data_IF_835473526978
#
_entry.id   IF_835473526978
#
_cell.length_a   1.000
_cell.length_b   1.000
_cell.length_c   1.000
_cell.angle_alpha   90.00
_cell.angle_beta   90.00
_cell.angle_gamma   90.00
#
_symmetry.space_group_name_H-M   'P 1'
#
loop_
_entity.id
_entity.type
_entity.pdbx_description
1 polymer ?
#
# COMPACT_ATOMS: atom_id res chain seq x y z
N UNK A 1 62.93 -35.79 -35.02
CA UNK A 1 62.24 -35.91 -33.93
C UNK A 1 61.44 -35.37 -33.46
N UNK A 2 60.29 -35.02 -33.49
CA UNK A 2 59.08 -34.72 -32.38
C UNK A 2 59.54 -33.59 -31.71
N UNK A 3 58.46 -32.50 -30.76
CA UNK A 3 57.37 -32.28 -31.23
C UNK A 3 56.75 -30.84 -30.24
N UNK A 4 56.16 -30.44 -30.93
CA UNK A 4 55.37 -29.28 -30.19
C UNK A 4 54.86 -29.72 -28.63
N UNK A 5 54.25 -28.48 -27.39
CA UNK A 5 53.37 -27.94 -27.91
C UNK A 5 53.06 -26.30 -27.28
N UNK A 6 51.97 -25.56 -27.73
CA UNK A 6 50.52 -25.05 -27.46
C UNK A 6 50.92 -23.79 -27.01
N UNK A 7 50.20 -22.74 -27.67
CA UNK A 7 49.60 -21.21 -27.63
C UNK A 7 48.52 -21.18 -25.91
N UNK A 8 48.39 -19.84 -25.41
CA UNK A 8 47.53 -19.71 -24.85
C UNK A 8 47.68 -17.96 -24.54
N UNK A 9 46.77 -17.25 -26.06
CA UNK A 9 46.10 -16.39 -25.63
C UNK A 9 45.25 -15.45 -24.65
N UNK A 10 45.84 -14.79 -23.75
CA UNK A 10 44.45 -13.80 -23.03
C UNK A 10 44.21 -12.64 -23.43
N UNK A 11 43.16 -12.60 -23.54
CA UNK A 11 41.84 -11.68 -23.81
C UNK A 11 41.51 -11.01 -22.78
N UNK A 12 41.77 -9.68 -22.62
CA UNK A 12 41.31 -8.69 -22.05
C UNK A 12 39.78 -8.03 -22.42
N UNK A 13 38.85 -8.04 -21.72
CA UNK A 13 37.48 -7.71 -22.75
C UNK A 13 37.60 -6.09 -22.70
N UNK A 14 37.36 -5.66 -23.61
CA UNK A 14 37.16 -4.14 -24.66
C UNK A 14 35.80 -3.57 -23.66
N UNK A 15 36.14 -2.19 -23.37
CA UNK A 15 35.49 -1.27 -23.04
C UNK A 15 34.09 -1.11 -24.20
N UNK A 16 32.85 -1.03 -23.67
CA UNK A 16 31.64 -0.27 -24.42
C UNK A 16 31.39 1.15 -24.20
N UNK A 17 31.87 1.79 -25.04
CA UNK A 17 31.59 3.32 -24.82
C UNK A 17 30.37 3.60 -25.50
N UNK A 18 29.32 4.58 -24.86
CA UNK A 18 28.27 4.62 -25.22
C UNK A 18 28.13 6.10 -25.48
N UNK A 19 27.70 6.69 -26.93
CA UNK A 19 27.56 8.16 -27.44
C UNK A 19 26.07 8.83 -27.07
N UNK A 20 26.01 9.22 -26.36
CA UNK A 20 25.08 10.36 -25.92
C UNK A 20 24.60 11.25 -27.62
N UNK A 21 23.35 11.61 -27.81
CA UNK A 21 23.18 12.72 -28.83
C UNK A 21 21.95 13.49 -27.70
N UNK A 22 21.83 15.29 -28.55
CA UNK A 22 21.28 16.05 -27.69
C UNK A 22 19.80 16.06 -28.09
N UNK A 23 18.90 16.07 -27.22
CA UNK A 23 17.58 16.52 -27.52
C UNK A 23 17.01 17.79 -28.11
N UNK A 24 16.15 17.73 -28.99
CA UNK A 24 15.16 19.20 -29.37
C UNK A 24 14.09 18.92 -29.10
N UNK A 25 13.04 20.16 -28.03
CA UNK A 25 12.12 20.54 -27.76
C UNK A 25 11.08 20.16 -28.93
N UNK A 26 9.83 19.81 -28.39
CA UNK A 26 8.79 19.48 -28.95
C UNK A 26 7.07 19.00 -28.07
N UNK A 27 6.39 20.15 -27.48
CA UNK A 27 4.86 20.38 -28.22
C UNK A 27 4.14 18.90 -27.41
N UNK A 28 3.21 19.12 -26.78
CA UNK A 28 2.43 18.79 -25.86
C UNK A 28 1.10 19.21 -26.65
N UNK A 29 0.49 17.57 -27.02
CA UNK A 29 -1.15 17.33 -27.23
C UNK A 29 -1.74 16.49 -26.55
N UNK A 30 -2.90 16.46 -25.89
CA UNK A 30 -3.49 16.23 -24.89
C UNK A 30 -4.51 15.24 -25.76
N UNK A 31 -3.50 13.83 -25.76
CA UNK A 31 -4.84 12.66 -26.54
C UNK A 31 -5.78 12.03 -26.08
N UNK A 32 -7.28 12.53 -26.48
CA UNK A 32 -8.31 11.83 -26.08
C UNK A 32 -8.28 10.53 -27.43
N UNK A 33 -7.41 9.71 -27.06
CA UNK A 33 -7.68 8.51 -27.38
C UNK A 33 -8.71 7.59 -27.58
N UNK A 34 -9.74 7.20 -28.31
CA UNK A 34 -10.71 5.93 -28.15
C UNK A 34 -9.49 4.97 -27.94
N UNK A 35 -9.82 4.35 -26.80
CA UNK A 35 -9.09 2.97 -26.36
C UNK A 35 -9.24 1.29 -27.59
N UNK A 36 -7.87 1.20 -28.10
CA UNK A 36 -7.70 0.34 -29.29
C UNK A 36 -7.78 -1.07 -28.49
N UNK A 37 -7.92 -1.39 -27.04
CA UNK A 37 -7.82 -2.78 -26.60
C UNK A 37 -6.41 -3.33 -26.69
N UNK A 38 -5.70 -2.57 -27.08
CA UNK A 38 -4.38 -3.58 -26.82
C UNK A 38 -3.47 -3.40 -25.74
N UNK A 39 -3.35 -2.72 -24.83
CA UNK A 39 -2.45 -2.31 -23.83
C UNK A 39 -3.53 -1.42 -22.55
N UNK A 40 -2.65 -1.31 -21.41
CA UNK A 40 -3.35 -0.57 -20.45
C UNK A 40 -3.12 0.71 -20.46
N UNK A 41 -4.63 0.95 -20.52
CA UNK A 41 -4.32 2.91 -21.01
C UNK A 41 -3.33 3.55 -19.81
N UNK A 42 -2.67 4.59 -19.55
CA UNK A 42 -1.80 5.07 -18.37
C UNK A 42 0.10 4.72 -18.85
N UNK A 43 0.27 3.70 -19.55
CA UNK A 43 1.18 2.85 -19.59
C UNK A 43 1.87 3.67 -20.50
N UNK A 44 3.39 3.86 -20.89
CA UNK A 44 4.06 4.42 -21.79
C UNK A 44 3.70 3.85 -23.28
N UNK A 45 3.80 5.09 -24.76
CA UNK A 45 3.22 4.42 -25.65
C UNK A 45 4.73 4.79 -26.20
N UNK A 46 5.06 4.05 -26.74
CA UNK A 46 6.61 4.02 -26.87
C UNK A 46 6.57 3.87 -28.81
N UNK A 47 5.88 4.83 -29.68
CA UNK A 47 6.40 4.03 -31.21
C UNK A 47 7.54 4.17 -31.92
N UNK A 48 8.36 4.91 -31.22
CA UNK A 48 10.40 5.57 -31.91
C UNK A 48 10.64 5.39 -30.38
N UNK A 49 12.50 4.88 -30.11
CA UNK A 49 12.87 5.20 -28.80
C UNK A 49 13.62 6.67 -29.44
N UNK A 50 13.57 6.77 -30.44
CA UNK A 50 13.99 8.62 -30.50
C UNK A 50 13.35 9.54 -29.96
N UNK A 51 11.94 9.07 -29.52
CA UNK A 51 10.94 10.57 -29.81
C UNK A 51 10.28 10.23 -28.09
N UNK A 52 11.36 9.52 -27.00
CA UNK A 52 10.58 9.74 -25.75
C UNK A 52 11.17 10.36 -25.06
N UNK A 53 10.45 11.44 -24.14
CA UNK A 53 11.01 11.96 -23.70
C UNK A 53 12.02 10.99 -22.09
N UNK A 54 11.53 10.27 -21.57
CA UNK A 54 11.99 9.34 -20.74
C UNK A 54 13.24 8.21 -21.42
N UNK A 55 14.18 7.40 -20.96
CA UNK A 55 15.02 6.80 -21.10
C UNK A 55 14.17 5.26 -20.93
N UNK A 56 14.59 5.07 -22.60
CA UNK A 56 13.71 3.23 -23.38
C UNK A 56 14.45 2.12 -23.08
N UNK A 57 13.75 0.85 -22.99
CA UNK A 57 14.02 -0.46 -23.13
C UNK A 57 13.93 -0.62 -23.77
N UNK A 58 14.52 -2.20 -24.71
CA UNK A 58 13.42 -3.09 -25.78
C UNK A 58 13.77 -4.08 -24.85
N UNK A 59 12.92 -5.13 -24.78
CA UNK A 59 12.45 -6.53 -24.45
C UNK A 59 13.22 -7.72 -25.23
N UNK A 60 14.76 -7.65 -24.47
CA UNK A 60 14.91 -8.72 -25.84
C UNK A 60 14.93 -10.09 -25.34
N UNK A 61 14.95 -10.73 -26.18
CA UNK A 61 15.15 -12.36 -25.54
C UNK A 61 13.40 -12.89 -26.09
N UNK A 62 12.38 -12.27 -26.11
CA UNK A 62 10.71 -12.71 -26.21
C UNK A 62 10.28 -12.65 -27.38
N UNK A 63 10.89 -12.86 -28.83
CA UNK A 63 10.92 -12.85 -30.18
C UNK A 63 9.48 -13.57 -30.29
N UNK A 64 9.57 -15.02 -29.43
CA UNK A 64 8.68 -15.97 -29.74
C UNK A 64 7.14 -15.90 -28.70
N UNK A 65 7.41 -14.59 -28.67
CA UNK A 65 6.35 -14.17 -27.99
C UNK A 65 5.18 -13.41 -28.90
N UNK A 66 5.85 -12.68 -30.05
CA UNK A 66 5.03 -11.78 -31.39
C UNK A 66 4.41 -10.99 -30.48
N UNK A 67 5.31 -9.63 -29.82
CA UNK A 67 4.46 -9.10 -28.82
C UNK A 67 4.24 -7.44 -30.46
N UNK A 68 2.99 -6.80 -30.51
CA UNK A 68 3.09 -5.75 -30.61
C UNK A 68 3.89 -4.35 -30.20
N UNK A 69 3.92 -4.74 -29.06
CA UNK A 69 5.02 -3.67 -28.08
C UNK A 69 6.38 -4.54 -27.04
N UNK A 70 8.08 -4.02 -27.92
CA UNK A 70 8.62 -4.22 -27.25
C UNK A 70 9.67 -3.16 -26.03
N UNK A 71 9.02 -2.20 -26.36
CA UNK A 71 9.57 -0.93 -25.24
C UNK A 71 8.73 -0.67 -24.01
N UNK A 72 9.62 -0.44 -23.22
CA UNK A 72 9.03 0.13 -21.85
C UNK A 72 10.50 1.44 -21.08
N UNK A 73 9.49 2.36 -20.41
CA UNK A 73 10.53 2.97 -19.76
C UNK A 73 10.73 2.66 -18.66
N UNK A 74 10.92 1.50 -18.34
CA UNK A 74 11.38 0.71 -17.08
C UNK A 74 12.51 -0.41 -17.36
N UNK A 75 13.27 -0.84 -16.94
CA UNK A 75 13.73 -2.28 -17.37
C UNK A 75 13.36 -3.30 -17.20
N UNK A 76 12.86 -4.17 -18.15
CA UNK A 76 12.56 -5.33 -18.32
C UNK A 76 13.26 -6.45 -18.96
N UNK A 77 12.96 -7.31 -18.59
CA UNK A 77 13.93 -8.30 -18.85
C UNK A 77 13.04 -9.77 -19.02
N UNK A 78 13.60 -10.69 -20.06
CA UNK A 78 12.53 -12.18 -20.43
C UNK A 78 13.44 -13.30 -19.94
N UNK A 79 12.92 -13.39 -18.67
CA UNK A 79 14.15 -14.75 -17.75
C UNK A 79 12.56 -16.15 -17.25
N UNK A 80 13.43 -16.82 -16.94
CA UNK A 80 12.77 -17.39 -16.36
C UNK A 80 11.36 -17.23 -14.91
N UNK A 81 11.91 -16.34 -14.05
CA UNK A 81 11.66 -15.77 -12.72
C UNK A 81 10.15 -14.74 -13.47
N UNK A 82 10.07 -14.07 -14.60
CA UNK A 82 9.65 -13.29 -15.58
C UNK A 82 8.62 -14.26 -16.25
N UNK A 83 8.61 -15.05 -16.75
CA UNK A 83 7.85 -16.40 -17.61
C UNK A 83 6.73 -16.85 -16.41
N UNK A 84 7.69 -17.45 -15.49
CA UNK A 84 6.93 -18.13 -14.22
C UNK A 84 5.48 -17.08 -13.88
N UNK A 85 5.69 -15.93 -13.89
CA UNK A 85 4.89 -14.80 -13.37
C UNK A 85 3.67 -14.44 -14.46
N UNK A 86 4.09 -14.78 -16.02
CA UNK A 86 3.56 -14.58 -16.93
C UNK A 86 2.47 -15.82 -17.37
N UNK A 87 3.58 -16.97 -17.40
CA UNK A 87 2.60 -18.47 -16.73
C UNK A 87 1.20 -18.15 -15.76
N UNK A 88 1.66 -17.73 -14.58
CA UNK A 88 0.41 -17.78 -13.31
C UNK A 88 -0.54 -16.68 -14.17
N UNK A 89 -0.26 -15.52 -14.48
CA UNK A 89 -1.51 -14.81 -15.30
C UNK A 89 -2.09 -15.24 -16.39
N UNK A 90 -1.50 -15.92 -17.00
CA UNK A 90 -2.53 -16.76 -18.07
C UNK A 90 -3.31 -17.86 -17.52
N UNK A 91 -2.90 -18.52 -17.04
CA UNK A 91 -3.35 -19.45 -15.74
C UNK A 91 -4.32 -19.36 -14.59
N UNK A 92 -4.02 -19.76 -13.42
CA UNK A 92 -4.49 -19.35 -12.25
C UNK A 92 -4.64 -17.82 -11.84
N UNK A 93 -3.91 -17.53 -12.22
CA UNK A 93 -4.33 -15.64 -12.11
C UNK A 93 -4.97 -14.67 -12.80
N UNK A 94 -5.30 -15.75 -14.26
CA UNK A 94 -6.20 -15.09 -15.38
C UNK A 94 -7.83 -14.18 -14.57
N UNK A 95 -8.05 -14.56 -14.43
CA UNK A 95 -9.45 -13.57 -13.77
C UNK A 95 -8.48 -12.28 -12.79
N UNK A 96 -7.36 -12.34 -12.00
CA UNK A 96 -7.30 -11.44 -11.44
C UNK A 96 -6.99 -10.52 -12.31
N UNK A 97 -6.38 -10.88 -13.56
CA UNK A 97 -5.61 -9.93 -14.42
C UNK A 97 -6.65 -9.48 -14.76
N UNK A 98 -7.51 -9.63 -15.32
CA UNK A 98 -8.50 -9.34 -16.05
C UNK A 98 -9.09 -8.21 -15.16
N UNK A 99 -9.74 -8.27 -14.30
CA UNK A 99 -9.96 -7.61 -13.10
C UNK A 99 -8.99 -6.58 -12.95
N UNK A 100 -7.89 -6.37 -12.67
CA UNK A 100 -7.07 -5.38 -12.60
C UNK A 100 -6.68 -4.77 -14.10
N UNK A 101 -6.87 -5.19 -15.03
CA UNK A 101 -6.75 -4.86 -16.46
C UNK A 101 -8.08 -3.69 -16.52
N UNK A 102 -9.42 -4.24 -16.04
CA UNK A 102 -10.79 -3.85 -16.20
C UNK A 102 -10.21 -2.59 -15.39
N UNK A 103 -10.48 -2.60 -13.91
CA UNK A 103 -9.84 -1.15 -13.14
C UNK A 103 -8.75 -0.23 -13.76
N UNK A 104 -8.06 -0.87 -14.28
CA UNK A 104 -7.11 -0.08 -14.99
C UNK A 104 -7.64 1.07 -15.65
N UNK A 105 -8.22 1.12 -16.66
CA UNK A 105 -9.28 1.96 -17.10
C UNK A 105 -9.84 3.19 -16.58
N UNK A 106 -10.10 2.75 -15.49
CA UNK A 106 -10.50 4.15 -14.55
C UNK A 106 -9.40 5.03 -13.77
N UNK A 107 -8.11 4.79 -13.50
CA UNK A 107 -7.12 4.92 -12.54
C UNK A 107 -5.87 4.59 -13.16
N UNK A 108 -5.23 4.09 -14.43
CA UNK A 108 -4.44 3.73 -15.06
C UNK A 108 -4.17 5.03 -15.53
N UNK A 109 -4.81 6.10 -16.55
CA UNK A 109 -4.40 7.23 -17.57
C UNK A 109 -4.40 8.42 -16.30
N UNK A 110 -5.06 8.81 -15.32
CA UNK A 110 -4.54 9.75 -14.29
C UNK A 110 -3.31 9.59 -13.44
N UNK A 111 -3.09 8.17 -12.64
CA UNK A 111 -1.89 7.80 -12.13
C UNK A 111 -0.85 7.96 -13.31
N UNK A 112 -0.78 7.27 -14.61
CA UNK A 112 0.58 7.68 -15.30
C UNK A 112 0.76 9.11 -15.73
N UNK A 113 -0.25 10.02 -16.35
CA UNK A 113 0.20 11.11 -16.25
C UNK A 113 0.87 12.24 -14.88
N UNK A 114 0.15 11.55 -13.54
CA UNK A 114 0.87 11.98 -12.63
C UNK A 114 2.22 11.42 -12.32
N UNK A 115 2.69 9.99 -12.35
CA UNK A 115 4.24 9.66 -13.10
C UNK A 115 5.11 10.52 -14.09
N UNK A 116 4.58 10.70 -15.13
CA UNK A 116 5.24 11.64 -15.93
C UNK A 116 5.72 12.83 -15.61
N UNK A 117 4.60 14.04 -14.86
CA UNK A 117 4.35 15.21 -14.51
C UNK A 117 5.20 15.17 -13.55
N UNK A 118 5.70 14.40 -12.99
CA UNK A 118 6.73 14.25 -11.37
C UNK A 118 8.12 13.38 -12.44
N UNK A 119 8.18 13.60 -13.45
CA UNK A 119 9.59 13.24 -14.01
C UNK A 119 9.91 11.69 -13.91
N UNK A 120 8.82 10.82 -13.68
CA UNK A 120 9.01 9.07 -13.32
C UNK A 120 8.63 8.28 -14.55
N UNK A 121 9.20 7.31 -15.08
CA UNK A 121 8.38 6.24 -15.85
C UNK A 121 7.16 6.15 -15.44
N UNK A 122 6.52 5.92 -16.77
CA UNK A 122 4.69 5.79 -16.75
C UNK A 122 4.92 4.08 -16.30
N UNK A 123 5.24 3.12 -16.57
CA UNK A 123 5.16 1.81 -16.75
C UNK A 123 5.14 1.55 -15.21
N UNK A 124 6.06 2.56 -14.49
CA UNK A 124 5.48 2.40 -13.05
C UNK A 124 4.61 2.20 -12.31
N UNK A 125 2.97 2.82 -13.15
CA UNK A 125 1.71 1.99 -12.78
C UNK A 125 1.74 0.79 -12.64
N UNK A 126 2.08 -0.82 -13.29
CA UNK A 126 2.23 -1.40 -13.20
C UNK A 126 2.88 -1.92 -11.20
N UNK A 127 3.22 -1.44 -10.80
CA UNK A 127 3.68 -1.78 -9.46
C UNK A 127 2.20 -1.53 -8.91
N UNK A 128 1.54 -0.17 -8.84
CA UNK A 128 0.08 -0.24 -8.33
C UNK A 128 -0.65 -1.16 -9.00
N UNK A 129 -0.86 -1.87 -9.93
CA UNK A 129 -1.22 -3.06 -10.43
C UNK A 129 -0.81 -4.52 -9.41
N UNK A 130 0.27 -4.73 -9.14
CA UNK A 130 0.82 -5.16 -8.46
C UNK A 130 0.69 -5.72 -6.91
N UNK A 131 0.41 -4.07 -6.26
CA UNK A 131 0.20 -4.14 -4.82
C UNK A 131 -1.74 -4.15 -5.00
N UNK A 132 -1.96 -3.72 -5.43
CA UNK A 132 -3.69 -3.97 -5.68
C UNK A 132 -4.33 -3.82 -6.39
N UNK A 133 -4.05 -4.04 -7.75
CA UNK A 133 -4.90 -3.72 -8.99
C UNK A 133 -5.74 -2.85 -9.00
N UNK A 134 -5.04 -1.17 -8.77
CA UNK A 134 -5.07 -0.54 -8.69
C UNK A 134 -6.88 -0.31 -7.55
N UNK A 135 -7.02 -0.81 -6.60
CA UNK A 135 -8.11 -0.25 -5.35
C UNK A 135 -7.94 0.61 -4.10
N UNK A 136 -8.13 1.69 -4.88
CA UNK A 136 -8.73 2.52 -3.76
C UNK A 136 -8.86 2.15 -2.66
N UNK A 137 -9.62 1.29 -2.45
CA UNK A 137 -9.80 0.74 -0.66
C UNK A 137 -9.48 -0.39 -0.54
N UNK A 138 -7.96 -0.66 -1.57
CA UNK A 138 -7.57 -2.06 -1.25
C UNK A 138 -6.38 -1.91 0.97
N UNK A 139 -7.08 -2.69 1.54
CA UNK A 139 -6.19 -2.94 2.75
C UNK A 139 -5.47 -4.52 3.16
N UNK A 140 -4.31 -4.66 2.88
CA UNK A 140 -3.12 -5.92 3.22
C UNK A 140 -3.68 -5.88 4.84
N UNK A 141 -3.41 -7.16 5.25
CA UNK A 141 -3.31 -8.13 6.42
C UNK A 141 -2.50 -6.40 7.61
N UNK A 142 -1.21 -6.16 6.61
CA UNK A 142 -0.28 -5.28 7.16
C UNK A 142 -0.79 -3.84 7.55
N UNK A 143 -1.95 -3.68 7.36
CA UNK A 143 -2.51 -2.33 7.08
C UNK A 143 -2.17 -1.43 6.26
N UNK A 144 -1.42 -1.69 4.65
CA UNK A 144 -0.91 -1.15 3.68
C UNK A 144 -2.43 -1.21 3.16
N UNK A 145 -2.46 0.50 2.76
CA UNK A 145 -4.06 0.71 2.45
C UNK A 145 -3.65 1.59 0.90
N UNK A 146 -4.88 1.50 -0.07
CA UNK A 146 -4.93 2.33 -1.18
C UNK A 146 -4.12 1.61 -2.51
N UNK A 147 -4.41 2.07 -3.51
CA UNK A 147 -4.09 1.77 -4.69
C UNK A 147 -2.33 1.22 -4.91
N UNK A 148 -1.52 2.37 -4.22
CA UNK A 148 -0.07 2.26 -3.69
C UNK A 148 0.05 1.48 -2.69
N UNK A 149 -0.58 0.71 -1.54
CA UNK A 149 -0.55 -0.01 -0.46
C UNK A 149 0.68 0.57 0.33
N UNK A 150 -0.34 1.83 0.81
CA UNK A 150 1.19 2.44 1.25
C UNK A 150 0.89 2.06 3.27
N UNK A 151 2.28 1.87 3.41
CA UNK A 151 1.48 1.92 5.40
C UNK A 151 1.35 3.11 5.95
N UNK A 152 1.18 3.24 6.73
CA UNK A 152 0.51 4.56 7.35
C UNK A 152 1.59 5.46 7.99
N UNK A 153 2.41 5.06 8.39
CA UNK A 153 4.12 5.64 8.66
C UNK A 153 4.60 6.24 7.34
N UNK A 154 4.63 5.32 6.33
CA UNK A 154 5.56 5.99 5.35
C UNK A 154 4.22 6.42 4.96
N UNK A 155 3.64 6.38 4.33
CA UNK A 155 2.58 7.10 3.74
C UNK A 155 2.37 8.85 4.47
N UNK A 156 2.57 8.67 5.76
CA UNK A 156 2.59 10.54 6.82
C UNK A 156 3.80 11.03 6.06
N UNK A 157 4.73 9.97 5.74
CA UNK A 157 6.16 10.40 5.45
C UNK A 157 6.31 10.90 4.28
N UNK A 158 5.99 10.75 3.16
CA UNK A 158 5.30 11.40 1.97
C UNK A 158 4.52 11.99 1.84
N UNK A 159 3.79 13.09 2.90
CA UNK A 159 2.60 13.86 3.15
C UNK A 159 1.16 13.25 2.78
N UNK A 160 0.92 12.09 3.35
CA UNK A 160 -0.54 11.62 3.12
C UNK A 160 -0.78 12.14 4.65
N UNK A 161 -2.33 12.12 4.78
CA UNK A 161 -2.87 12.97 6.02
C UNK A 161 -3.80 11.67 6.13
N UNK A 162 -3.65 11.19 7.29
CA UNK A 162 -4.22 10.16 7.96
C UNK A 162 -5.05 10.26 9.13
N UNK A 163 -5.99 10.01 9.61
CA UNK A 163 -6.39 10.59 10.98
C UNK A 163 -7.85 9.62 10.84
N UNK A 164 -9.14 10.24 11.57
CA UNK A 164 -10.34 9.34 12.04
C UNK A 164 -10.94 9.79 11.05
N UNK A 165 -11.06 11.04 9.95
CA UNK A 165 -11.84 11.47 8.73
C UNK A 165 -11.40 11.45 7.35
N UNK A 166 -10.26 11.12 7.65
CA UNK A 166 -9.81 10.86 6.20
C UNK A 166 -8.20 9.77 5.97
N UNK A 167 -8.40 9.16 5.32
CA UNK A 167 -6.92 8.26 5.04
C UNK A 167 -6.77 8.25 3.49
N UNK A 168 -5.86 9.28 3.14
CA UNK A 168 -6.06 9.95 2.03
C UNK A 168 -4.80 8.85 1.01
N UNK A 169 -4.21 7.56 1.80
CA UNK A 169 -3.76 6.40 1.01
C UNK A 169 -4.91 6.10 -0.09
N UNK A 170 -6.30 6.08 0.35
CA UNK A 170 -6.90 5.24 -0.37
C UNK A 170 -7.31 6.66 -1.77
N UNK A 171 -6.98 7.97 -1.72
CA UNK A 171 -6.94 9.19 -2.54
C UNK A 171 -5.79 8.08 -3.91
N UNK A 172 -6.61 8.03 -4.68
CA UNK A 172 -6.05 7.70 -6.21
C UNK A 172 -4.87 9.35 -7.40
N UNK A 173 -4.94 10.06 -6.25
CA UNK A 173 -4.12 11.25 -6.65
C UNK A 173 -3.25 11.01 -5.85
N UNK A 174 -3.41 11.74 -4.61
CA UNK A 174 -2.72 11.89 -3.65
C UNK A 174 -2.01 10.92 -2.93
N UNK A 175 -2.53 9.54 -3.32
CA UNK A 175 -1.36 8.60 -2.87
C UNK A 175 -0.38 8.43 -4.46
N UNK A 176 -0.46 8.79 -5.40
CA UNK A 176 0.30 8.59 -6.80
C UNK A 176 1.16 9.26 -6.75
N UNK A 177 0.72 11.00 -6.10
CA UNK A 177 2.12 12.14 -6.29
C UNK A 177 3.05 11.48 -4.72
N UNK A 178 2.43 10.99 -3.55
CA UNK A 178 3.08 10.32 -2.49
C UNK A 178 4.08 8.88 -2.91
N UNK A 179 3.54 8.74 -3.58
CA UNK A 179 4.33 7.15 -4.58
C UNK A 179 5.24 7.73 -5.46
N UNK A 180 4.99 8.62 -6.15
CA UNK A 180 6.13 9.25 -6.81
C UNK A 180 7.10 10.10 -6.08
N UNK A 181 6.70 10.64 -5.12
CA UNK A 181 7.97 10.89 -3.47
C UNK A 181 8.98 10.27 -3.18
N UNK A 182 8.25 9.07 -3.16
CA UNK A 182 8.96 7.98 -2.12
C UNK A 182 9.80 7.20 -3.52
N UNK A 183 9.36 6.34 -4.58
CA UNK A 183 10.13 6.13 -5.61
C UNK A 183 11.20 7.01 -5.77
N UNK A 184 10.84 8.45 -6.18
CA UNK A 184 12.30 9.14 -6.10
C UNK A 184 13.02 9.15 -5.11
N UNK A 185 13.42 9.02 -3.80
CA UNK A 185 14.07 8.34 -2.62
C UNK A 185 14.24 7.16 -3.21
N UNK A 186 13.93 6.32 -3.93
CA UNK A 186 14.26 5.02 -3.73
C UNK A 186 15.47 4.91 -4.82
N UNK A 187 15.10 5.54 -5.66
CA UNK A 187 15.66 5.13 -7.17
C UNK A 187 16.63 6.36 -6.76
N UNK A 188 17.06 7.32 -6.21
CA UNK A 188 17.98 8.43 -6.13
C UNK A 188 19.13 7.43 -4.95
N UNK A 189 18.25 6.77 -4.29
CA UNK A 189 19.19 5.65 -3.38
C UNK A 189 20.04 4.52 -4.00
N UNK A 190 19.46 3.86 -5.06
CA UNK A 190 19.24 2.57 -5.50
C UNK A 190 20.25 2.95 -7.34
N UNK A 191 20.07 3.67 -7.83
CA UNK A 191 20.14 3.90 -9.08
C UNK A 191 19.62 2.79 -10.24
N UNK A 192 18.72 2.08 -9.50
CA UNK A 192 17.89 1.13 -10.41
C UNK A 192 16.71 0.78 -10.15
N UNK A 193 15.74 0.58 -11.14
CA UNK A 193 14.23 0.80 -10.70
C UNK A 193 14.07 -0.43 -10.28
N UNK A 194 14.83 -1.89 -10.43
CA UNK A 194 14.57 -3.25 -9.98
C UNK A 194 14.65 -3.16 -8.60
N UNK A 195 16.03 -2.18 -7.93
CA UNK A 195 16.08 -1.98 -6.72
C UNK A 195 15.03 -0.92 -6.11
N UNK A 196 14.91 -0.23 -6.59
CA UNK A 196 13.63 0.95 -5.77
C UNK A 196 12.74 0.03 -5.67
N UNK A 197 11.84 -0.79 -6.89
CA UNK A 197 11.09 -1.78 -6.14
C UNK A 197 11.26 -2.40 -5.31
N UNK A 198 12.55 -3.22 -5.21
CA UNK A 198 12.47 -4.09 -4.26
C UNK A 198 12.15 -3.58 -2.91
N UNK A 199 12.88 -2.48 -2.86
CA UNK A 199 12.80 -1.85 -1.49
C UNK A 199 11.79 -0.58 -1.26
N UNK A 200 10.55 -0.57 -2.28
CA UNK A 200 9.39 -0.53 -2.38
C UNK A 200 8.86 -1.12 -1.06
N UNK A 201 8.64 -3.03 -1.67
CA UNK A 201 7.84 -3.86 -1.23
C UNK A 201 8.55 -4.38 0.08
N UNK A 202 10.01 -4.22 0.38
CA UNK A 202 10.64 -4.70 1.57
C UNK A 202 11.16 -3.72 2.74
N UNK A 203 10.94 -2.44 2.13
CA UNK A 203 11.63 -1.45 3.01
C UNK A 203 12.75 -1.19 2.73
N UNK A 204 13.26 0.55 2.41
CA UNK A 204 14.76 0.49 2.12
C UNK A 204 15.90 0.23 3.25
N UNK A 205 15.96 -0.29 4.30
CA UNK A 205 16.91 -0.67 4.95
C UNK A 205 17.08 -1.98 5.01
N UNK A 206 16.50 -2.93 4.21
CA UNK A 206 15.98 -4.54 4.24
C UNK A 206 17.27 -4.70 2.60
N UNK A 207 16.49 -3.55 1.83
CA UNK A 207 17.75 -4.07 1.18
C UNK A 207 19.01 -3.87 0.70
N UNK A 208 19.27 -2.31 1.17
CA UNK A 208 20.66 -1.70 1.72
C UNK A 208 21.75 -2.79 2.47
N UNK A 209 20.86 -3.87 3.48
CA UNK A 209 21.87 -5.01 4.17
C UNK A 209 21.67 -6.40 3.15
N UNK A 210 20.82 -6.62 2.23
CA UNK A 210 20.95 -7.38 1.44
C UNK A 210 22.17 -6.72 0.56
N UNK A 211 22.10 -5.86 -0.31
CA UNK A 211 23.45 -5.17 -1.03
C UNK A 211 24.79 -4.97 -0.40
N UNK A 212 24.91 -4.96 0.87
CA UNK A 212 26.17 -4.87 1.72
C UNK A 212 26.66 -6.30 1.93
N UNK A 213 25.50 -7.05 2.07
CA UNK A 213 25.98 -8.74 2.51
C UNK A 213 26.43 -9.58 1.39
N UNK A 214 25.86 -9.48 -0.10
CA UNK A 214 26.01 -9.80 -0.98
C UNK A 214 27.58 -9.10 -2.12
N UNK A 215 27.66 -7.51 -1.73
CA UNK A 215 28.50 -7.17 -2.06
C UNK A 215 27.97 -6.66 -3.65
N UNK A 216 26.89 -6.35 -3.59
CA UNK A 216 26.22 -6.15 -5.45
C UNK A 216 25.31 -5.67 -5.19
N UNK A 217 24.90 -4.67 -6.34
CA UNK A 217 23.99 -3.64 -6.90
C UNK A 217 23.08 -4.27 -7.85
N UNK A 218 23.24 -5.71 -7.93
CA UNK A 218 22.27 -5.72 -9.18
C UNK A 218 21.28 -6.84 -8.22
N UNK A 219 19.85 -6.25 -9.04
CA UNK A 219 18.79 -6.98 -8.29
C UNK A 219 18.50 -8.72 -8.39
N UNK A 220 19.04 -9.07 -9.92
CA UNK A 220 19.18 -10.44 -10.49
C UNK A 220 20.15 -11.43 -9.33
N UNK A 221 21.31 -10.77 -9.11
CA UNK A 221 22.32 -11.25 -8.07
C UNK A 221 21.61 -11.55 -6.57
N UNK A 222 21.52 -10.17 -6.14
CA UNK A 222 20.23 -10.60 -4.69
C UNK A 222 19.34 -11.45 -4.61
N UNK A 223 18.50 -11.50 -5.85
CA UNK A 223 17.69 -12.66 -5.43
C UNK A 223 18.04 -13.81 -5.59
N UNK A 224 19.36 -14.39 -5.93
CA UNK A 224 19.82 -15.56 -5.81
C UNK A 224 19.44 -16.24 -3.50
N UNK A 225 20.49 -14.81 -3.47
CA UNK A 225 20.89 -15.06 -2.09
C UNK A 225 19.52 -15.23 -1.45
N UNK A 226 19.84 -16.05 -0.01
CA UNK A 226 18.76 -16.41 1.15
C UNK A 226 18.09 -15.09 2.04
N UNK A 227 18.95 -13.79 2.06
CA UNK A 227 18.51 -12.66 2.81
C UNK A 227 16.91 -12.02 2.49
N UNK A 228 16.99 -12.05 1.42
CA UNK A 228 15.32 -11.61 0.75
C UNK A 228 14.60 -12.63 0.79
N UNK A 229 13.50 -12.07 1.50
CA UNK A 229 12.22 -13.06 1.18
C UNK A 229 11.85 -13.62 -0.08
N UNK A 230 10.87 -14.91 0.18
CA UNK A 230 10.34 -15.01 -1.52
C UNK A 230 9.35 -14.36 -2.20
N UNK A 231 8.12 -13.40 -1.36
CA UNK A 231 7.85 -12.43 -2.03
C UNK A 231 8.45 -11.34 -2.17
N UNK A 232 9.14 -10.84 -1.78
CA UNK A 232 10.49 -9.80 -2.26
C UNK A 232 11.27 -10.41 -3.45
N UNK A 233 11.49 -11.31 -3.38
CA UNK A 233 12.40 -11.82 -4.70
C UNK A 233 11.76 -11.87 -5.89
N UNK A 234 10.32 -12.08 -5.56
CA UNK A 234 9.09 -12.33 -6.94
C UNK A 234 8.51 -11.26 -7.28
N UNK A 235 8.73 -9.68 -6.54
CA UNK A 235 7.91 -8.67 -6.61
C UNK A 235 8.57 -8.11 -7.72
N UNK A 236 9.86 -7.75 -8.32
CA UNK A 236 9.96 -7.84 -9.25
C UNK A 236 9.94 -7.98 -10.39
N UNK A 237 10.20 -9.71 -10.59
CA UNK A 237 9.48 -10.75 -11.59
C UNK A 237 8.04 -10.52 -11.65
N UNK A 238 7.55 -9.94 -10.81
CA UNK A 238 5.90 -9.65 -11.09
C UNK A 238 5.31 -8.75 -11.60
N UNK A 239 5.90 -7.72 -11.77
CA UNK A 239 5.64 -5.88 -12.33
C UNK A 239 6.00 -6.42 -13.69
N UNK A 240 7.29 -6.76 -13.96
CA UNK A 240 7.95 -6.98 -15.02
C UNK A 240 6.76 -7.95 -16.11
N UNK A 241 6.18 -8.90 -15.50
CA UNK A 241 5.31 -9.85 -16.19
C UNK A 241 4.04 -9.06 -16.19
N UNK A 242 3.38 -8.49 -15.41
CA UNK A 242 2.20 -7.14 -15.53
C UNK A 242 2.47 -6.25 -16.74
N UNK A 243 3.63 -5.81 -17.01
CA UNK A 243 4.05 -5.02 -17.98
C UNK A 243 3.73 -5.32 -19.30
N UNK A 244 4.81 -6.56 -19.44
CA UNK A 244 4.85 -7.17 -20.37
C UNK A 244 3.23 -7.73 -21.09
N UNK A 245 3.05 -7.93 -20.23
CA UNK A 245 1.01 -8.96 -20.36
C UNK A 245 0.11 -7.44 -20.76
N UNK A 246 0.33 -6.63 -20.39
CA UNK A 246 -0.42 -5.42 -19.88
C UNK A 246 -0.36 -4.59 -20.73
N UNK A 247 0.99 -4.39 -21.66
CA UNK A 247 1.12 -3.51 -22.70
C UNK A 247 0.80 -4.40 -23.84
N UNK A 248 0.71 -5.62 -23.99
CA UNK A 248 0.52 -6.67 -25.10
C UNK A 248 -0.68 -7.47 -24.97
N UNK A 249 -1.72 -6.92 -24.76
CA UNK A 249 -3.18 -8.04 -23.91
C UNK A 249 -3.27 -8.67 -25.21
N UNK A 250 -4.15 -8.37 -26.09
CA UNK A 250 -4.07 -9.18 -27.58
C UNK A 250 -2.90 -10.24 -27.69
N UNK A 251 -1.77 -10.14 -27.36
CA UNK A 251 -0.53 -11.06 -27.80
C UNK A 251 -1.09 -11.97 -26.85
N UNK A 252 -1.61 -11.99 -25.20
CA UNK A 252 -1.96 -13.30 -24.18
C UNK A 252 -2.80 -13.49 -24.26
N UNK A 253 -4.34 -12.83 -25.15
CA UNK A 253 -5.83 -13.14 -25.29
C UNK A 253 -6.24 -12.88 -24.63
N UNK A 254 -6.14 -11.54 -23.99
CA UNK A 254 -6.95 -10.54 -23.67
C UNK A 254 -7.77 -9.33 -24.03
N UNK A 255 -8.26 -9.82 -25.19
CA UNK A 255 -9.55 -9.06 -26.21
C UNK A 255 -10.75 -8.47 -26.16
N UNK A 256 -11.07 -8.92 -24.53
CA UNK A 256 -12.77 -8.73 -24.34
C UNK A 256 -12.30 -8.14 -22.73
N UNK A 257 -11.43 -7.17 -22.60
CA UNK A 257 -11.65 -6.55 -21.11
C UNK A 257 -12.57 -5.58 -21.11
N UNK A 258 -13.57 -5.68 -20.50
CA UNK A 258 -14.37 -4.23 -20.07
C UNK A 258 -13.58 -3.49 -19.23
N UNK A 259 -13.08 -2.63 -20.05
CA UNK A 259 -12.45 -1.44 -19.03
C UNK A 259 -13.70 -0.41 -18.54
N UNK A 260 -13.35 -0.37 -16.93
CA UNK A 260 -14.14 0.63 -16.47
C UNK A 260 -13.72 2.25 -17.06
N UNK A 261 -14.45 2.66 -16.92
CA UNK A 261 -14.70 4.38 -17.45
C UNK A 261 -14.03 5.52 -16.48
N UNK A 262 -13.07 6.03 -16.92
CA UNK A 262 -11.98 6.91 -16.69
C UNK A 262 -12.38 7.59 -15.68
N UNK A 263 -11.95 8.14 -14.66
CA UNK A 263 -11.94 8.72 -13.22
C UNK A 263 -12.39 10.49 -13.76
N UNK A 264 -13.47 10.53 -14.60
CA UNK A 264 -13.31 12.21 -14.73
C UNK A 264 -14.81 12.73 -13.65
N UNK A 265 -14.16 14.19 -12.96
CA UNK A 265 -14.80 14.74 -12.00
C UNK A 265 -14.49 15.78 -12.12
N UNK A 266 -15.76 16.88 -11.16
CA UNK A 266 -15.26 18.57 -11.09
C UNK A 266 -15.14 18.32 -9.40
N UNK A 267 -14.23 19.48 -9.20
CA UNK A 267 -13.69 19.96 -8.05
C UNK A 267 -14.52 21.08 -7.44
N UNK A 268 -15.39 20.75 -5.75
CA UNK A 268 -16.09 21.71 -4.90
C UNK A 268 -15.00 22.21 -3.99
N UNK A 269 -15.10 23.23 -3.26
CA UNK A 269 -14.84 23.45 -2.27
C UNK A 269 -15.88 23.91 -1.12
N UNK A 270 -16.07 22.36 -0.39
CA UNK A 270 -17.01 22.77 1.13
C UNK A 270 -16.78 23.27 2.19
N UNK A 271 -17.42 23.72 3.23
CA UNK A 271 -16.94 24.36 4.81
C UNK A 271 -16.72 22.97 5.16
N UNK A 272 -16.08 22.79 6.39
CA UNK A 272 -16.06 22.03 6.97
C UNK A 272 -17.29 21.00 8.09
N UNK A 273 -17.19 20.26 8.64
CA UNK A 273 -18.35 19.44 9.18
C UNK A 273 -19.71 19.79 7.81
N UNK A 274 -19.36 19.65 7.09
CA UNK A 274 -20.39 19.63 5.60
C UNK A 274 -21.09 18.22 5.65
N UNK A 275 -22.40 18.27 5.91
CA UNK A 275 -22.99 16.55 5.79
C UNK A 275 -23.01 15.81 4.07
N UNK A 276 -22.52 15.06 4.01
CA UNK A 276 -22.32 14.81 2.44
C UNK A 276 -23.71 13.58 2.01
N UNK A 277 -24.44 13.11 2.77
CA UNK A 277 -25.75 12.84 2.64
C UNK A 277 -26.72 13.78 2.15
N UNK A 278 -26.78 14.89 3.29
CA UNK A 278 -27.33 16.39 2.49
C UNK A 278 -26.92 17.05 1.38
N UNK A 279 -25.92 17.00 1.53
CA UNK A 279 -24.78 17.39 0.01
C UNK A 279 -25.57 16.73 -0.87
N UNK A 280 -25.32 15.51 -1.22
CA UNK A 280 -25.56 14.66 -1.92
C UNK A 280 -27.30 14.49 -2.53
N UNK A 281 -28.00 14.86 -1.27
CA UNK A 281 -29.70 15.15 -2.20
C UNK A 281 -29.85 16.52 -2.60
N UNK A 282 -29.31 17.53 -2.33
CA UNK A 282 -28.89 18.72 -2.72
C UNK A 282 -28.79 18.86 -4.13
N UNK A 283 -27.52 18.35 -3.94
CA UNK A 283 -27.25 18.02 -5.81
C UNK A 283 -27.40 17.35 -6.71
N UNK A 284 -28.45 16.12 -6.07
CA UNK A 284 -28.90 14.85 -6.70
C UNK A 284 -27.87 14.11 -7.15
N UNK A 285 -27.42 13.64 -6.57
CA UNK A 285 -26.05 12.75 -7.35
C UNK A 285 -26.38 11.96 -5.49
N UNK A 286 -25.55 10.40 -6.25
CA UNK A 286 -26.32 9.05 -5.23
C UNK A 286 -24.89 9.47 -4.21
N UNK A 287 -24.74 9.26 -2.65
CA UNK A 287 -24.11 9.37 -1.45
C UNK A 287 -22.80 8.06 -1.84
N UNK A 288 -23.50 7.17 -2.46
CA UNK A 288 -22.02 5.77 -2.66
C UNK A 288 -21.36 6.65 -4.44
N UNK A 289 -21.77 7.29 -5.26
CA UNK A 289 -20.84 7.95 -5.79
C UNK A 289 -20.13 8.69 -5.65
N UNK A 290 -20.73 9.83 -4.66
CA UNK A 290 -19.65 10.94 -4.24
C UNK A 290 -19.00 10.05 -3.00
N UNK A 291 -18.78 9.16 -2.39
CA UNK A 291 -18.37 8.51 -1.47
C UNK A 291 -16.73 7.70 -2.57
N UNK A 292 -17.31 7.22 -3.58
CA UNK A 292 -16.68 6.49 -4.73
C UNK A 292 -15.32 7.54 -5.19
N UNK A 293 -15.97 8.77 -5.73
CA UNK A 293 -15.29 10.12 -6.04
C UNK A 293 -14.23 10.01 -5.00
N UNK A 294 -14.32 10.37 -3.67
CA UNK A 294 -13.84 10.80 -2.64
C UNK A 294 -13.42 9.64 -1.69
N UNK A 295 -13.01 8.65 -2.51
CA UNK A 295 -12.19 7.66 -0.93
C UNK A 295 -11.73 7.23 -0.17
N UNK A 296 -10.64 8.56 0.04
CA UNK A 296 -10.01 9.04 1.27
C UNK A 296 -11.05 9.21 2.42
N UNK A 297 -12.31 10.01 2.40
CA UNK A 297 -13.51 10.57 3.59
C UNK A 297 -13.85 9.01 3.74
N UNK A 298 -13.75 9.34 4.95
CA UNK A 298 -13.80 7.68 6.13
C UNK A 298 -15.39 7.94 6.44
N UNK A 299 -15.97 8.93 6.71
CA UNK A 299 -17.28 9.62 7.36
C UNK A 299 -18.17 10.29 6.18
N UNK A 300 -19.47 10.47 6.85
CA UNK A 300 -20.74 10.86 6.46
C UNK A 300 -20.49 12.92 6.38
N UNK A 301 -19.33 13.27 6.54
CA UNK A 301 -19.24 14.60 6.95
C UNK A 301 -17.91 15.20 6.81
N UNK A 302 -17.17 16.29 6.31
CA UNK A 302 -15.96 16.97 6.15
C UNK A 302 -15.23 17.07 7.19
N UNK A 303 -14.05 16.96 7.47
CA UNK A 303 -13.25 17.52 8.59
C UNK A 303 -13.70 18.60 9.06
N UNK A 304 -13.99 18.53 10.38
CA UNK A 304 -14.10 19.91 11.34
C UNK A 304 -13.07 20.85 11.34
N UNK A 305 -11.13 19.91 11.04
CA UNK A 305 -10.21 21.16 11.32
C UNK A 305 -9.97 21.44 10.50
N UNK A 306 -10.49 21.88 9.40
CA UNK A 306 -10.08 22.52 7.99
C UNK A 306 -11.35 23.80 7.85
N UNK A 307 -10.55 25.09 6.93
CA UNK A 307 -11.02 25.87 6.40
C UNK A 307 -11.99 25.68 5.13
N UNK A 308 -11.64 24.90 4.65
CA UNK A 308 -12.67 24.05 3.63
C UNK A 308 -12.07 22.63 3.11
N UNK A 309 -12.66 21.80 2.47
CA UNK A 309 -12.53 20.59 2.18
C UNK A 309 -12.60 20.99 0.42
N UNK A 310 -11.89 20.39 0.09
CA UNK A 310 -12.06 19.83 -1.11
C UNK A 310 -12.86 18.80 -1.82
N UNK A 311 -13.64 18.86 -2.28
CA UNK A 311 -14.75 17.67 -2.36
C UNK A 311 -14.56 17.31 -4.09
N UNK A 312 -14.43 16.46 -4.72
CA UNK A 312 -14.78 15.56 -5.64
C UNK A 312 -16.02 15.36 -6.59
N UNK A 313 -16.68 16.12 -7.18
CA UNK A 313 -18.26 15.88 -8.00
C UNK A 313 -18.18 15.12 -9.41
N UNK A 314 -19.28 14.42 -9.75
CA UNK A 314 -19.64 13.82 -10.86
C UNK A 314 -19.55 15.34 -11.81
N UNK A 315 -18.81 15.13 -13.07
CA UNK A 315 -18.80 16.34 -13.79
C UNK A 315 -20.19 16.89 -14.33
N UNK A 316 -19.73 18.38 -14.48
CA UNK A 316 -20.48 19.28 -15.13
C UNK A 316 -21.94 19.31 -13.52
N UNK A 317 -20.87 19.45 -12.28
CA UNK A 317 -22.05 19.89 -11.29
C UNK A 317 -21.78 21.04 -10.62
N UNK A 318 -20.63 21.70 -11.06
CA UNK A 318 -20.50 22.81 -10.38
C UNK A 318 -21.21 23.72 -10.52
N UNK A 319 -22.62 24.10 -11.68
CA UNK A 319 -23.64 25.06 -11.73
C UNK A 319 -24.46 24.51 -10.69
N UNK A 320 -24.34 23.23 -10.64
CA UNK A 320 -25.89 22.82 -9.47
C UNK A 320 -24.82 23.30 -8.18
N UNK A 321 -23.90 23.52 -7.61
CA UNK A 321 -22.75 23.55 -6.64
C UNK A 321 -23.33 24.82 -6.03
N UNK A 322 -23.22 25.51 -7.55
CA UNK A 322 -23.18 27.53 -7.54
C UNK A 322 -24.89 27.72 -6.84
N UNK A 323 -26.08 26.91 -7.33
CA UNK A 323 -27.12 26.93 -6.92
C UNK A 323 -27.23 26.65 -5.59
N UNK A 324 -26.89 25.58 -5.18
CA UNK A 324 -26.74 25.16 -3.91
C UNK A 324 -26.17 26.34 -2.76
N UNK A 325 -25.11 26.87 -2.83
CA UNK A 325 -24.89 28.05 -1.95
C UNK A 325 -25.50 29.17 -2.69
N UNK A 326 -25.98 29.27 -3.32
CA UNK A 326 -26.99 30.76 -3.46
C UNK A 326 -28.62 30.17 -2.49
N UNK A 327 -28.78 29.40 -2.58
CA UNK A 327 -29.98 28.63 -1.80
C UNK A 327 -29.75 29.09 -0.15
N UNK A 328 -28.35 29.02 0.08
CA UNK A 328 -27.97 29.53 1.67
C UNK A 328 -28.20 28.28 2.59
N UNK A 329 -28.50 27.17 1.73
CA UNK A 329 -29.03 25.91 2.60
C UNK A 329 -27.87 25.52 3.56
N UNK A 330 -28.65 25.17 4.89
CA UNK A 330 -27.62 24.62 5.64
C UNK A 330 -26.96 23.26 5.63
N UNK A 331 -26.08 23.08 5.37
CA UNK A 331 -25.70 21.27 4.72
C UNK A 331 -24.25 21.53 5.92
N UNK A 332 -24.26 21.80 7.45
CA UNK A 332 -23.76 21.34 8.25
C UNK A 332 -24.09 20.11 9.17
N UNK A 333 -23.59 19.24 8.84
CA UNK A 333 -23.79 17.87 9.94
C UNK A 333 -24.06 18.09 11.55
N UNK A 334 -25.29 17.98 11.56
CA UNK A 334 -26.06 17.59 12.97
C UNK A 334 -26.57 16.47 13.39
N UNK A 335 -26.55 15.42 12.20
CA UNK A 335 -27.45 13.91 12.75
C UNK A 335 -26.19 13.09 13.59
N UNK A 336 -25.68 13.58 14.75
CA UNK A 336 -24.66 12.77 15.49
C UNK A 336 -25.66 12.24 16.47
N UNK A 337 -25.51 10.69 16.23
CA UNK A 337 -26.09 9.99 17.83
C UNK A 337 -25.56 10.54 19.22
N UNK A 338 -26.34 10.92 19.92
CA UNK A 338 -26.06 11.30 21.06
C UNK A 338 -26.31 10.20 22.24
N UNK A 339 -25.10 10.45 23.14
CA UNK A 339 -25.24 9.41 24.82
C UNK A 339 -24.88 10.25 25.56
N UNK A 340 -26.00 9.85 26.15
CA UNK A 340 -26.15 10.17 27.96
C UNK A 340 -25.29 9.65 28.88
N UNK A 341 -24.38 10.59 29.28
CA UNK A 341 -23.51 9.89 30.55
C UNK A 341 -24.47 8.91 31.48
N UNK A 342 -24.06 8.00 31.62
CA UNK A 342 -24.79 6.92 33.21
C UNK A 342 -24.42 7.26 34.06
N UNK A 343 -23.09 7.41 34.12
CA UNK A 343 -22.65 6.97 35.35
C UNK A 343 -21.94 8.36 35.84
N UNK A 344 -21.21 8.18 37.57
CA UNK A 344 -20.75 9.60 38.26
C UNK A 344 -19.28 10.10 38.24
N UNK A 345 -18.62 9.43 37.17
CA UNK A 345 -17.42 10.48 37.45
C UNK A 345 -16.68 9.68 35.76
N UNK A 346 -17.32 9.69 34.77
CA UNK A 346 -16.87 9.68 33.25
C UNK A 346 -16.00 10.96 32.89
N UNK A 347 -14.72 10.79 32.19
CA UNK A 347 -13.77 11.89 31.34
C UNK A 347 -14.56 11.47 29.98
N UNK A 348 -14.49 12.93 28.79
CA UNK A 348 -14.69 12.25 27.64
C UNK A 348 -13.65 11.54 27.26
N UNK A 349 -12.70 10.89 27.09
CA UNK A 349 -11.36 10.22 26.95
C UNK A 349 -12.46 8.92 27.42
N UNK A 350 -12.46 8.63 28.51
CA UNK A 350 -13.34 7.17 29.18
C UNK A 350 -14.74 6.78 28.01
N UNK A 351 -15.37 8.28 27.85
CA UNK A 351 -16.21 8.02 26.80
C UNK A 351 -15.79 7.70 25.34
N UNK A 352 -14.85 8.31 24.84
CA UNK A 352 -13.89 8.12 23.75
C UNK A 352 -13.86 6.31 23.20
N UNK A 353 -13.09 6.07 24.70
CA UNK A 353 -12.87 4.69 24.46
C UNK A 353 -13.75 3.51 24.29
N UNK A 354 -14.86 4.25 25.07
CA UNK A 354 -15.71 3.49 25.29
C UNK A 354 -16.51 2.63 23.86
N UNK A 355 -16.37 3.72 23.35
CA UNK A 355 -16.93 3.67 21.38
C UNK A 355 -15.81 3.60 20.47
N UNK A 356 -14.97 3.24 20.82
CA UNK A 356 -13.45 3.20 19.90
C UNK A 356 -13.12 3.82 19.13
N UNK A 357 -13.70 5.29 19.83
CA UNK A 357 -13.40 6.82 19.13
C UNK A 357 -11.92 7.50 19.56
N UNK A 358 -11.33 8.12 18.94
CA UNK A 358 -9.83 9.01 19.35
C UNK A 358 -10.48 10.09 20.36
N UNK A 359 -10.02 10.53 21.35
CA UNK A 359 -9.96 11.23 22.26
C UNK A 359 -10.36 12.81 21.37
N UNK A 360 -9.35 13.44 20.63
CA UNK A 360 -9.56 14.42 19.60
C UNK A 360 -10.91 14.48 18.71
N UNK A 361 -11.15 13.61 18.62
CA UNK A 361 -12.23 13.57 17.63
C UNK A 361 -14.02 14.24 18.66
N UNK A 362 -14.06 13.64 20.01
CA UNK A 362 -15.00 14.06 20.90
C UNK A 362 -14.91 15.22 21.35
N UNK A 363 -13.46 16.25 21.32
CA UNK A 363 -12.93 17.49 22.02
C UNK A 363 -13.23 18.15 20.26
N UNK A 364 -13.02 18.31 19.21
CA UNK A 364 -13.60 18.75 18.59
C UNK A 364 -14.87 18.37 17.92
N UNK A 365 -16.05 17.78 17.89
CA UNK A 365 -17.17 17.80 18.15
C UNK A 365 -18.08 18.27 19.10
N UNK A 366 -17.37 18.36 20.62
CA UNK A 366 -18.40 18.95 21.29
C UNK A 366 -17.40 20.32 22.02
N UNK A 367 -16.39 20.56 21.94
CA UNK A 367 -15.67 21.92 22.25
C UNK A 367 -15.50 21.51 23.80
N UNK A 368 -15.35 19.87 24.55
CA UNK A 368 -14.62 19.78 25.43
C UNK A 368 -13.41 19.28 25.26
N UNK A 369 -12.53 19.32 26.24
CA UNK A 369 -11.22 18.78 27.21
C UNK A 369 -11.63 17.66 27.40
N UNK A 370 -10.68 16.47 26.44
CA UNK A 370 -10.46 14.92 26.78
C UNK A 370 -10.73 14.41 28.38
N UNK A 371 -9.79 15.51 28.98
CA UNK A 371 -9.91 15.46 30.67
C UNK A 371 -10.77 16.10 31.32
N UNK A 372 -11.92 16.64 30.61
CA UNK A 372 -13.03 17.17 31.47
C UNK A 372 -14.05 16.54 32.25
N UNK A 373 -14.45 16.39 33.05
CA UNK A 373 -15.34 15.27 33.51
C UNK A 373 -16.78 15.62 33.27
N UNK A 374 -17.37 14.85 33.21
CA UNK A 374 -18.64 14.68 32.24
C UNK A 374 -19.47 14.41 33.23
N UNK A 375 -20.41 15.13 33.73
CA UNK A 375 -21.87 15.08 34.59
C UNK A 375 -23.15 13.96 34.09
N UNK A 376 -23.89 13.88 35.08
CA UNK A 376 -24.31 12.40 34.92
C UNK A 376 -25.55 13.06 33.96
N UNK A 377 -26.14 12.13 32.75
CA UNK A 377 -27.30 13.28 32.34
C UNK A 377 -26.54 14.09 30.69
N UNK A 378 -25.24 14.41 31.23
CA UNK A 378 -24.82 15.24 30.00
C UNK A 378 -24.60 14.83 28.96
N UNK A 379 -25.26 15.33 27.61
CA UNK A 379 -25.76 14.16 26.38
C UNK A 379 -24.24 15.20 25.30
N UNK A 380 -23.57 14.12 25.26
CA UNK A 380 -22.17 13.89 24.66
C UNK A 380 -22.49 13.78 22.73
N UNK A 381 -22.06 14.41 22.17
CA UNK A 381 -22.72 13.92 20.83
C UNK A 381 -21.32 12.85 20.34
N UNK A 382 -21.92 11.95 19.67
CA UNK A 382 -20.85 10.84 19.01
C UNK A 382 -20.70 11.32 17.58
N UNK A 383 -19.50 11.02 16.71
CA UNK A 383 -19.37 11.11 15.43
C UNK A 383 -19.79 9.97 14.74
N UNK A 384 -20.81 9.27 14.92
CA UNK A 384 -21.64 7.73 14.12
C UNK A 384 -23.39 8.93 13.97
N UNK A 385 -23.57 8.48 12.83
CA UNK A 385 -24.80 9.29 12.69
C UNK A 385 -25.84 8.40 12.83
N UNK A 386 -26.88 9.14 13.70
CA UNK A 386 -27.89 9.03 13.98
C UNK A 386 -28.81 7.61 13.91
N UNK A 387 -29.09 7.82 12.63
CA UNK A 387 -30.46 6.42 11.73
C UNK A 387 -28.68 5.54 11.04
N UNK A 388 -27.58 5.48 11.56
CA UNK A 388 -26.48 4.08 11.22
C UNK A 388 -26.68 3.09 11.85
N UNK A 389 -26.71 1.67 12.14
CA UNK A 389 -25.75 0.72 12.70
C UNK A 389 -24.49 1.04 12.86
N UNK A 390 -23.82 0.90 13.91
CA UNK A 390 -23.08 1.09 14.25
C UNK A 390 -22.05 0.07 13.55
N UNK A 391 -22.32 -1.33 13.31
CA UNK A 391 -22.20 -2.16 12.03
C UNK A 391 -22.01 -1.88 10.75
N UNK A 392 -22.08 -0.56 10.21
CA UNK A 392 -22.31 0.09 9.44
C UNK A 392 -20.74 -0.08 8.87
N UNK A 393 -20.63 -0.33 7.39
CA UNK A 393 -18.95 -0.74 6.43
C UNK A 393 -18.84 0.68 7.45
N UNK A 394 -18.91 2.21 7.06
CA UNK A 394 -18.40 3.21 6.68
C UNK A 394 -17.60 3.13 8.53
N UNK A 395 -18.38 2.44 9.32
CA UNK A 395 -17.06 2.18 11.07
C UNK A 395 -16.37 1.07 11.03
N UNK A 396 -16.69 0.49 9.96
CA UNK A 396 -15.54 -0.84 10.28
C UNK A 396 -14.50 -0.98 10.47
N UNK A 397 -13.41 0.32 10.10
CA UNK A 397 -12.21 0.66 10.39
C UNK A 397 -11.92 0.98 11.92
N UNK A 398 -13.27 1.31 12.40
CA UNK A 398 -13.02 1.34 14.19
C UNK A 398 -13.02 -0.25 14.89
N UNK A 399 -13.76 -0.97 14.76
CA UNK A 399 -13.97 -1.93 15.02
C UNK A 399 -13.08 -3.86 14.93
N UNK A 400 -12.34 -3.27 13.92
CA UNK A 400 -11.14 -4.21 13.51
C UNK A 400 -10.10 -4.83 14.49
N UNK A 401 -10.82 -6.04 14.38
CA UNK A 401 -9.84 -6.87 16.25
C UNK A 401 -8.16 -6.97 15.12
N UNK A 402 -7.14 -6.62 15.36
CA UNK A 402 -6.21 -7.42 14.68
C UNK A 402 -6.24 -8.89 14.33
N UNK A 403 -5.66 -9.36 13.61
CA UNK A 403 -5.38 -10.94 13.39
C UNK A 403 -4.62 -12.04 14.50
N UNK A 404 -5.39 -13.10 14.76
CA UNK A 404 -5.13 -13.78 16.09
C UNK A 404 -3.52 -13.94 16.09
N UNK A 405 -2.86 -14.01 14.94
CA UNK A 405 -1.21 -14.35 15.41
C UNK A 405 -0.78 -12.85 15.47
N UNK A 406 -1.39 -11.77 14.78
CA UNK A 406 -0.62 -10.47 15.56
C UNK A 406 -1.22 -9.70 17.47
N UNK A 407 -2.05 -10.43 17.67
CA UNK A 407 -3.06 -10.43 18.84
C UNK A 407 -1.24 -11.39 19.55
N UNK A 408 -1.43 -12.74 19.30
CA UNK A 408 -0.26 -13.49 19.58
C UNK A 408 0.87 -13.60 20.09
N UNK A 409 1.58 -12.54 19.41
CA UNK A 409 3.29 -11.73 19.10
C UNK A 409 2.49 -10.53 20.18
N UNK A 410 1.68 -10.12 20.15
CA UNK A 410 1.46 -8.70 21.29
C UNK A 410 1.48 -9.34 22.57
N UNK A 411 0.93 -10.37 22.53
CA UNK A 411 0.94 -11.31 23.87
C UNK A 411 1.91 -12.04 24.71
N UNK A 412 3.03 -12.11 23.57
CA UNK A 412 3.81 -13.29 23.98
C UNK A 412 5.23 -11.86 24.15
N UNK A 413 5.30 -10.80 23.69
CA UNK A 413 6.20 -9.49 23.90
C UNK A 413 5.47 -8.51 24.90
N UNK A 414 4.32 -8.83 25.59
CA UNK A 414 3.83 -8.27 26.86
C UNK A 414 4.63 -9.34 28.10
N UNK A 415 4.41 -11.07 27.82
CA UNK A 415 4.61 -11.99 28.65
C UNK A 415 6.40 -11.68 29.20
N UNK A 416 6.73 -11.72 27.67
CA UNK A 416 8.22 -11.14 27.87
C UNK A 416 8.64 -10.33 28.51
N UNK A 417 8.47 -8.83 28.69
CA UNK A 417 8.43 -8.16 29.18
C UNK A 417 7.63 -8.03 30.85
N UNK A 418 6.84 -8.92 31.06
CA UNK A 418 6.55 -9.03 32.36
C UNK A 418 7.61 -9.78 33.21
N UNK A 419 8.04 -10.96 32.29
CA UNK A 419 9.20 -12.06 32.50
C UNK A 419 10.45 -11.75 33.10
N UNK A 420 10.92 -10.38 32.20
CA UNK A 420 11.81 -9.79 32.17
C UNK A 420 12.07 -9.21 33.48
N UNK A 421 10.91 -8.68 34.46
CA UNK A 421 10.66 -7.76 35.29
C UNK A 421 10.18 -8.34 36.73
N UNK A 422 9.70 -9.89 36.73
CA UNK A 422 9.41 -10.92 37.44
C UNK A 422 10.42 -11.88 37.68
N UNK A 423 10.98 -12.77 36.76
CA UNK A 423 11.42 -13.70 36.68
C UNK A 423 12.94 -13.84 37.39
N UNK A 424 12.99 -15.01 37.53
CA UNK A 424 14.20 -15.23 38.30
C UNK A 424 14.81 -16.02 37.17
N UNK A 425 16.06 -15.94 37.49
CA UNK A 425 17.19 -16.98 36.05
C UNK A 425 17.27 -18.15 37.14
N UNK A 426 17.13 -19.79 36.22
CA UNK A 426 17.33 -20.85 36.88
C UNK A 426 18.61 -20.88 36.76
N UNK A 427 19.27 -21.67 37.96
CA UNK A 427 20.86 -22.39 38.54
C UNK A 427 20.37 -23.60 37.68
N UNK A 428 20.41 -24.04 36.48
CA UNK A 428 20.41 -25.66 36.25
C UNK A 428 20.77 -25.70 34.68
N UNK A 429 21.32 -26.55 34.71
CA UNK A 429 21.82 -27.23 33.47
C UNK A 429 20.75 -28.25 32.93
N UNK A 430 19.27 -28.45 33.41
CA UNK A 430 18.71 -29.07 32.64
C UNK A 430 18.07 -28.43 31.24
N UNK A 431 17.49 -29.58 30.27
CA UNK A 431 17.41 -28.93 29.18
C UNK A 431 15.85 -29.90 28.92
N UNK A 432 14.86 -28.88 28.17
CA UNK A 432 13.56 -29.62 27.53
C UNK A 432 13.94 -28.97 25.59
N UNK A 433 13.77 -30.38 25.51
CA UNK A 433 13.41 -30.42 23.83
C UNK A 433 12.10 -30.05 23.20
N UNK A 434 11.78 -29.02 22.79
CA UNK A 434 10.08 -28.37 22.51
C UNK A 434 9.73 -29.17 21.31
N UNK A 435 8.31 -29.89 21.76
CA UNK A 435 7.96 -30.78 20.56
C UNK A 435 7.11 -29.47 19.85
N UNK A 436 6.40 -30.37 18.89
CA UNK A 436 4.93 -30.16 18.22
C UNK A 436 4.28 -29.55 18.82
N UNK A 437 3.71 -28.15 18.91
CA UNK A 437 2.58 -27.68 19.58
C UNK A 437 2.90 -27.35 21.10
N UNK A 438 4.07 -27.55 21.00
CA UNK A 438 3.99 -26.99 22.80
C UNK A 438 4.06 -25.60 23.00
N UNK A 439 3.86 -25.03 23.68
CA UNK A 439 3.78 -23.56 24.29
C UNK A 439 4.37 -23.36 25.45
N UNK A 440 5.06 -22.29 25.45
CA UNK A 440 5.70 -21.51 26.87
C UNK A 440 5.43 -22.37 28.18
N UNK A 441 4.03 -22.32 27.79
CA UNK A 441 3.32 -22.78 28.97
C UNK A 441 3.14 -24.05 29.68
N UNK A 442 2.74 -24.95 28.33
CA UNK A 442 3.15 -26.78 28.32
C UNK A 442 4.27 -26.35 28.99
N UNK A 443 5.41 -26.35 28.45
CA UNK A 443 6.86 -26.44 28.67
C UNK A 443 6.68 -26.21 30.10
N UNK A 444 6.15 -25.55 30.48
CA UNK A 444 6.39 -25.14 32.06
C UNK A 444 6.07 -25.85 32.83
N UNK A 445 4.72 -25.94 32.50
CA UNK A 445 3.73 -26.90 33.21
C UNK A 445 4.40 -28.30 32.93
N UNK A 446 4.99 -28.75 32.11
CA UNK A 446 5.58 -30.32 31.92
C UNK A 446 6.71 -30.40 32.59
N UNK A 447 7.74 -29.43 32.73
CA UNK A 447 8.98 -29.32 33.42
C UNK A 447 9.09 -28.67 35.32
N UNK A 448 7.50 -28.89 35.61
CA UNK A 448 7.23 -27.88 36.90
C UNK A 448 8.45 -26.81 36.96
N UNK A 449 8.19 -26.00 35.82
CA UNK A 449 9.53 -24.89 36.03
C UNK A 449 8.96 -23.37 35.64
N UNK A 450 8.95 -22.29 37.17
CA UNK A 450 7.90 -21.43 36.59
C UNK A 450 8.37 -20.59 35.32
N UNK A 451 6.80 -20.06 35.19
CA UNK A 451 7.21 -19.87 33.57
C UNK A 451 7.41 -18.63 33.15
N UNK A 452 7.70 -17.58 33.97
CA UNK A 452 8.58 -16.59 34.16
C UNK A 452 10.19 -16.65 34.19
N UNK A 453 10.77 -17.72 34.69
CA UNK A 453 12.21 -18.23 35.13
C UNK A 453 11.83 -19.06 33.68
N UNK A 454 11.54 -19.63 33.20
CA UNK A 454 11.89 -20.47 31.78
C UNK A 454 11.76 -19.39 31.26
N UNK A 455 10.98 -18.29 31.10
CA UNK A 455 11.77 -17.38 29.68
C UNK A 455 12.61 -16.73 29.68
N UNK A 456 12.70 -16.45 31.12
CA UNK A 456 14.04 -15.37 31.53
C UNK A 456 15.35 -16.05 31.24
N UNK A 457 15.46 -17.11 31.42
CA UNK A 457 16.51 -18.03 31.50
C UNK A 457 16.67 -18.61 29.80
N UNK A 458 16.01 -18.06 29.21
CA UNK A 458 15.93 -19.01 27.79
C UNK A 458 15.74 -17.45 26.28
N UNK A 459 16.17 -16.45 26.81
CA UNK A 459 16.44 -14.95 26.35
C UNK A 459 17.08 -14.79 24.89
N UNK A 460 17.99 -15.72 24.49
CA UNK A 460 18.90 -16.03 23.28
C UNK A 460 17.56 -16.45 22.56
N UNK A 461 16.62 -17.34 22.98
CA UNK A 461 16.03 -17.59 21.88
C UNK A 461 14.43 -16.73 22.26
N UNK A 462 14.25 -17.01 23.17
CA UNK A 462 12.56 -15.86 23.28
C UNK A 462 12.64 -14.85 23.04
N UNK A 463 13.77 -13.87 23.33
CA UNK A 463 13.53 -12.14 22.95
C UNK A 463 13.50 -12.19 21.25
N UNK A 464 13.77 -13.22 20.26
CA UNK A 464 13.98 -12.83 18.87
C UNK A 464 13.11 -13.11 18.15
N UNK A 465 12.31 -14.70 19.21
CA UNK A 465 11.10 -15.31 18.23
C UNK A 465 10.13 -15.99 19.30
N UNK A 466 9.08 -16.75 19.00
CA UNK A 466 8.41 -17.78 19.57
C UNK A 466 9.09 -18.87 19.25
N UNK A 467 8.93 -19.78 20.45
CA UNK A 467 10.08 -21.51 20.43
C UNK A 467 8.86 -22.12 19.57
N UNK A 468 9.63 -23.04 18.68
CA UNK A 468 9.81 -23.47 17.80
C UNK A 468 10.17 -25.39 18.16
N UNK A 469 9.70 -26.50 17.43
CA UNK A 469 10.07 -27.95 17.90
C UNK A 469 11.54 -27.90 17.19
N UNK A 470 12.70 -28.73 18.18
CA UNK A 470 13.84 -28.51 18.55
C UNK A 470 14.12 -27.79 19.07
N UNK A 471 13.63 -26.41 19.58
CA UNK A 471 14.22 -25.90 20.32
C UNK A 471 14.93 -26.30 22.06
N UNK A 472 16.06 -26.13 22.29
CA UNK A 472 16.48 -26.37 23.57
C UNK A 472 16.44 -25.41 24.20
N UNK A 473 15.36 -25.60 25.75
CA UNK A 473 15.26 -24.72 26.63
C UNK A 473 15.85 -24.88 28.04
N UNK A 474 16.40 -24.24 28.93
CA UNK A 474 16.70 -24.50 30.21
C UNK A 474 15.92 -24.50 30.98
N UNK A 475 15.33 -25.78 31.72
CA UNK A 475 14.40 -25.90 32.74
C UNK A 475 14.79 -26.26 34.08
N UNK A 476 13.87 -26.34 35.34
CA UNK A 476 14.62 -26.62 36.54
C UNK A 476 15.58 -27.94 36.84
#
# INVERSE_FOLDING_TARGET
MNTNPLEEGGRAPQQVTTTELENGEGGDTADKASHDGKSIIGSSSIDDAGNHHSRTYFLYGAEQLNLDNYYFDIPVVFNSAVQTWIHYFLNRGRGFFERYSARSGRYAPLMGQILEDHGLPRDLIFLAMAESGFQDKAKSWARAVGPWQFMSYTGKKFGLKIDWYVDERMDPIKSTIAACNYLTVLYKQFGSWELAASAYNAGEGKVNRAIRKYNTENFWSLREGRYLRSETKNYVPKIMALAIIGKNLKAFGFEDIDFHEQLDFDEIDVPPMTDLVALAEQMGVDFEELQRLNPEVMRWFTPPNVSYYKLRVPINSKAKWADVVASGVDLKATNFRRYSVQGQASTLRDIAKKFSVAPYVLEELNGIDAGARIVKGQAIALPFRADHDLKNNMYADLYERPRKEVLARSKYKGLVKLAKAQGKHLNSSNRYTVRRGDTLWDVAKKTNTPLYSLIVSNLEIINNRMIREGDRLIVR
#
